data_IF_696317730541
#
_entry.id   IF_696317730541
#
_cell.length_a   1.000
_cell.length_b   1.000
_cell.length_c   1.000
_cell.angle_alpha   90.00
_cell.angle_beta   90.00
_cell.angle_gamma   90.00
#
_symmetry.space_group_name_H-M   'P 1'
#
loop_
_entity.id
_entity.type
_entity.pdbx_description
1 polymer ?
#
# COMPACT_ATOMS: atom_id res chain seq x y z
N UNK A 1 17.01 -17.68 -6.54
CA UNK A 1 16.83 -16.94 -7.51
C UNK A 1 15.49 -16.44 -7.41
N UNK A 2 15.79 -14.85 -7.56
CA UNK A 2 14.58 -14.08 -7.03
C UNK A 2 13.78 -13.99 -9.08
N UNK A 3 12.42 -14.31 -8.87
CA UNK A 3 11.47 -14.01 -9.85
C UNK A 3 10.73 -12.85 -10.08
N UNK A 4 11.62 -11.79 -10.64
CA UNK A 4 11.24 -10.52 -10.81
C UNK A 4 9.85 -9.74 -10.84
N UNK A 5 9.16 -10.76 -11.78
CA UNK A 5 7.61 -10.76 -11.43
C UNK A 5 7.12 -9.68 -13.33
N UNK A 6 7.88 -9.15 -13.85
CA UNK A 6 8.36 -8.29 -14.10
C UNK A 6 7.09 -8.00 -15.00
N UNK A 7 5.70 -8.38 -15.56
CA UNK A 7 4.69 -8.21 -16.27
C UNK A 7 3.97 -7.48 -14.74
N UNK A 8 3.60 -8.04 -14.05
CA UNK A 8 3.12 -7.49 -12.93
C UNK A 8 3.29 -6.22 -12.29
N UNK A 9 4.72 -6.71 -12.17
CA UNK A 9 5.22 -4.98 -11.35
C UNK A 9 5.55 -3.80 -12.60
N UNK A 10 5.43 -3.74 -13.78
CA UNK A 10 4.87 -2.85 -14.76
C UNK A 10 3.90 -2.63 -14.77
N UNK A 11 2.74 -3.22 -14.66
CA UNK A 11 1.72 -3.16 -14.61
C UNK A 11 0.81 -2.00 -13.39
N UNK A 12 1.75 -1.85 -12.37
CA UNK A 12 2.08 -1.41 -11.43
C UNK A 12 2.75 -0.26 -11.66
N UNK A 13 3.58 0.10 -11.84
CA UNK A 13 4.65 1.14 -12.31
C UNK A 13 3.76 1.97 -12.99
N UNK A 14 3.17 1.65 -14.24
CA UNK A 14 2.35 2.32 -15.01
C UNK A 14 0.80 2.98 -14.38
N UNK A 15 0.62 2.16 -13.21
CA UNK A 15 -0.06 3.07 -12.66
C UNK A 15 0.07 4.01 -11.75
N UNK A 16 0.75 4.21 -11.07
CA UNK A 16 1.91 5.27 -10.14
C UNK A 16 0.84 6.58 -10.75
N UNK A 17 0.48 7.55 -9.89
CA UNK A 17 0.52 8.88 -9.46
C UNK A 17 -1.01 9.16 -10.63
N UNK A 18 -1.76 8.35 -10.62
CA UNK A 18 -3.24 8.64 -11.64
C UNK A 18 -4.34 8.67 -10.72
N UNK A 19 -4.33 8.85 -9.48
CA UNK A 19 -5.13 9.35 -8.17
C UNK A 19 -5.87 8.14 -8.19
N UNK A 20 -5.85 6.86 -8.86
CA UNK A 20 -7.04 5.51 -8.94
C UNK A 20 -6.11 4.71 -8.30
N UNK A 21 -7.08 4.02 -7.21
CA UNK A 21 -6.88 3.41 -6.25
C UNK A 21 -6.31 1.63 -6.65
N UNK A 22 -4.94 1.17 -6.31
CA UNK A 22 -4.60 -0.06 -7.61
C UNK A 22 -5.04 -0.91 -6.58
N UNK A 23 -5.97 -1.89 -7.44
CA UNK A 23 -6.38 -3.26 -6.60
C UNK A 23 -5.79 -4.26 -6.96
N UNK A 24 -4.97 -5.39 -6.72
CA UNK A 24 -4.44 -6.53 -6.75
C UNK A 24 -4.83 -7.77 -6.29
N UNK A 25 -5.67 -8.43 -7.29
CA UNK A 25 -6.30 -9.55 -7.08
C UNK A 25 -5.68 -10.83 -7.29
N UNK A 26 -6.14 -11.60 -6.84
CA UNK A 26 -5.59 -13.05 -7.55
C UNK A 26 -5.85 -14.65 -6.60
N UNK A 27 -5.58 -15.72 -6.92
CA UNK A 27 -5.83 -17.06 -5.89
C UNK A 27 -4.79 -16.41 -4.54
N UNK A 28 -5.22 -17.48 -3.40
CA UNK A 28 -4.33 -17.39 -2.81
C UNK A 28 -3.38 -17.99 -2.92
N UNK A 29 -1.94 -17.67 -1.66
CA UNK A 29 -0.81 -18.13 -2.02
C UNK A 29 0.01 -17.99 -3.35
N UNK A 30 -0.92 -17.18 -4.56
CA UNK A 30 -0.30 -16.54 -6.07
C UNK A 30 1.03 -15.56 -5.27
N UNK A 31 1.11 -15.56 -4.24
CA UNK A 31 2.53 -14.13 -4.07
C UNK A 31 1.78 -12.74 -3.69
N UNK A 32 1.08 -12.38 -3.65
CA UNK A 32 0.26 -10.85 -3.95
C UNK A 32 1.09 -9.67 -3.41
N UNK A 33 1.25 -10.60 -1.87
CA UNK A 33 1.73 -9.67 -0.65
C UNK A 33 3.73 -9.93 -1.02
N UNK A 34 4.11 -10.69 -1.55
CA UNK A 34 5.53 -10.50 -2.38
C UNK A 34 5.51 -9.58 -3.36
N UNK A 35 4.42 -9.72 -3.76
CA UNK A 35 4.60 -8.52 -5.16
C UNK A 35 4.72 -7.10 -4.62
N UNK A 36 3.72 -7.26 -3.89
CA UNK A 36 3.76 -5.77 -3.04
C UNK A 36 4.98 -5.24 -1.83
N UNK A 37 4.95 -5.96 -1.00
CA UNK A 37 5.84 -5.63 0.17
C UNK A 37 7.49 -5.47 -0.12
N UNK A 38 7.87 -7.08 -1.48
CA UNK A 38 8.93 -6.94 -1.71
C UNK A 38 9.74 -6.44 -2.96
N UNK A 39 9.24 -6.87 -4.05
CA UNK A 39 9.34 -6.62 -5.38
C UNK A 39 9.53 -4.68 -6.02
N UNK A 40 7.46 -4.67 -5.36
CA UNK A 40 7.04 -2.85 -5.61
C UNK A 40 7.93 -2.16 -4.66
N UNK A 41 8.10 -2.31 -3.10
CA UNK A 41 8.81 -1.58 -2.56
C UNK A 41 10.40 -1.62 -2.82
N UNK A 42 11.19 -2.89 -2.68
CA UNK A 42 12.52 -2.41 -3.57
C UNK A 42 12.66 -1.57 -5.04
N UNK A 43 11.51 -1.43 -5.76
CA UNK A 43 11.39 -0.71 -7.12
C UNK A 43 11.39 0.45 -6.46
N UNK A 44 10.30 0.79 -5.29
CA UNK A 44 10.15 2.62 -5.23
C UNK A 44 11.84 2.86 -4.49
N UNK A 45 12.30 1.70 -3.68
CA UNK A 45 13.25 2.21 -2.28
C UNK A 45 14.83 2.50 -4.06
N UNK A 46 14.45 1.83 -4.88
CA UNK A 46 15.39 2.19 -6.04
C UNK A 46 15.38 3.60 -6.94
N UNK A 47 13.92 3.49 -7.26
CA UNK A 47 13.82 4.88 -7.52
C UNK A 47 13.82 6.27 -6.36
N UNK A 48 14.24 5.82 -5.04
CA UNK A 48 15.01 7.07 -4.30
C UNK A 48 13.48 7.49 -3.71
N UNK A 49 12.66 6.73 -3.59
CA UNK A 49 11.21 7.12 -2.20
C UNK A 49 11.81 6.98 -0.37
N UNK A 50 11.90 7.67 -0.21
CA UNK A 50 12.64 7.49 1.40
C UNK A 50 11.88 6.35 2.01
N UNK A 51 12.18 5.27 2.24
CA UNK A 51 11.22 4.15 3.12
C UNK A 51 10.18 4.74 4.48
N UNK A 52 10.57 6.21 5.00
CA UNK A 52 9.70 6.55 5.93
C UNK A 52 8.57 6.97 4.71
N UNK A 53 8.21 7.32 3.84
CA UNK A 53 7.09 7.41 2.87
C UNK A 53 6.98 6.22 2.39
N UNK A 54 6.91 4.74 2.54
CA UNK A 54 6.39 3.59 2.23
C UNK A 54 5.44 2.83 3.48
N UNK A 55 4.53 3.71 3.45
CA UNK A 55 3.47 2.65 4.38
C UNK A 55 3.19 1.94 4.03
N UNK A 56 3.52 0.48 5.18
CA UNK A 56 2.84 -1.27 4.67
C UNK A 56 2.11 -1.49 5.98
N UNK A 57 1.10 -2.13 5.60
CA UNK A 57 -0.32 -2.71 6.57
C UNK A 57 -0.33 -4.28 6.24
N UNK A 58 -0.05 -5.03 6.88
CA UNK A 58 -0.92 -6.41 6.66
C UNK A 58 -1.75 -6.83 7.46
N UNK A 59 -3.23 -6.37 7.45
CA UNK A 59 -4.54 -6.57 8.10
C UNK A 59 -4.37 -7.65 9.38
N UNK A 60 -3.64 -8.92 8.04
CA UNK A 60 -4.16 -10.91 9.17
C UNK A 60 -3.10 -11.07 10.00
N UNK A 61 -2.03 -9.94 10.02
CA UNK A 61 -1.41 -10.20 10.97
C UNK A 61 -1.21 -9.72 12.38
N UNK A 62 -1.06 -10.33 13.27
CA UNK A 62 -1.41 -10.26 14.92
C UNK A 62 -0.70 -8.71 15.22
N UNK A 63 -0.16 -8.28 14.77
CA UNK A 63 0.38 -6.80 15.63
C UNK A 63 -0.20 -5.83 14.97
N UNK A 64 -0.95 -5.84 13.51
CA UNK A 64 -1.70 -5.03 13.07
C UNK A 64 -3.35 -4.98 13.14
N UNK A 65 -3.78 -6.05 13.88
CA UNK A 65 -5.06 -6.04 14.81
C UNK A 65 -5.81 -5.10 14.85
N UNK A 66 -5.48 -3.95 15.78
CA UNK A 66 -5.62 -2.72 16.43
C UNK A 66 -6.33 -1.73 15.26
N UNK A 67 -4.97 -2.31 13.70
CA UNK A 67 -5.28 -1.18 12.95
C UNK A 67 -6.65 -1.76 11.67
N UNK A 68 -7.47 -2.72 12.58
CA UNK A 68 -8.13 -2.66 11.65
C UNK A 68 -9.97 -2.34 11.78
N UNK A 69 -9.46 -1.33 12.90
CA UNK A 69 -10.76 -0.28 13.04
C UNK A 69 -9.72 1.16 12.04
N UNK A 70 -10.84 1.74 11.76
CA UNK A 70 -10.46 2.90 11.03
C UNK A 70 -9.75 4.05 11.84
N UNK A 71 -10.77 4.17 12.75
CA UNK A 71 -10.56 5.47 14.10
C UNK A 71 -9.05 5.12 14.90
N UNK A 72 -8.68 3.65 14.37
CA UNK A 72 -7.22 3.60 15.53
C UNK A 72 -6.47 4.02 13.70
N UNK A 73 -6.85 3.58 12.81
CA UNK A 73 -5.83 3.31 11.64
C UNK A 73 -5.34 4.74 10.81
N UNK A 74 -6.37 5.62 10.55
CA UNK A 74 -6.65 6.79 10.01
C UNK A 74 -5.67 7.68 10.71
N UNK A 75 -5.65 8.17 12.20
CA UNK A 75 -5.23 9.08 12.41
C UNK A 75 -3.34 8.23 12.49
N UNK A 76 -3.10 6.94 12.53
CA UNK A 76 -1.95 6.67 12.59
C UNK A 76 -1.64 6.69 11.00
N UNK A 77 -2.23 7.00 10.25
CA UNK A 77 -1.40 6.73 8.85
C UNK A 77 -1.14 8.45 8.33
N UNK A 78 -1.98 9.33 9.22
CA UNK A 78 -2.09 10.54 8.93
C UNK A 78 -0.85 11.55 9.74
N UNK A 79 -0.56 10.67 10.89
CA UNK A 79 0.97 11.16 11.48
C UNK A 79 1.89 10.68 10.81
N UNK A 80 1.76 9.01 10.20
CA UNK A 80 3.03 9.13 9.27
C UNK A 80 3.62 9.63 7.55
N UNK A 81 2.16 10.55 7.43
CA UNK A 81 1.72 11.24 6.62
C UNK A 81 2.12 13.05 6.78
N UNK A 82 3.82 12.90 6.75
CA UNK A 82 4.45 13.99 7.69
C UNK A 82 4.40 15.29 6.83
N UNK A 83 4.57 15.10 5.83
CA UNK A 83 5.05 16.13 4.17
C UNK A 83 4.08 16.19 3.20
N UNK A 84 4.62 17.05 2.70
CA UNK A 84 4.11 16.77 0.83
C UNK A 84 4.48 16.25 -0.06
N UNK A 85 5.39 15.49 0.50
CA UNK A 85 6.08 14.85 -0.64
C UNK A 85 5.52 13.17 -0.75
N UNK A 86 5.81 12.58 -1.95
CA UNK A 86 5.01 11.58 -1.96
C UNK A 86 5.10 10.26 -1.06
N UNK A 87 3.49 10.11 -0.54
CA UNK A 87 3.91 8.89 0.55
C UNK A 87 3.00 7.34 -1.01
N UNK A 88 3.40 6.19 -0.74
CA UNK A 88 2.93 5.04 -1.05
C UNK A 88 2.51 4.44 -0.17
N UNK A 89 1.10 3.71 0.31
CA UNK A 89 0.11 3.58 1.21
C UNK A 89 0.38 1.83 0.40
N UNK A 90 0.98 0.83 1.08
CA UNK A 90 0.54 -0.75 0.52
C UNK A 90 -0.07 -1.29 1.96
N UNK A 91 -1.22 -1.74 1.51
CA UNK A 91 -2.49 -2.11 2.16
C UNK A 91 -2.59 -3.99 1.31
N UNK A 92 -2.66 -4.58 2.23
CA UNK A 92 -2.83 -6.38 2.24
C UNK A 92 -3.78 -6.56 2.99
N UNK A 93 -4.78 -7.90 2.49
CA UNK A 93 -5.79 -7.87 2.78
C UNK A 93 -7.05 -7.33 3.51
N UNK A 94 -7.72 -6.68 2.85
CA UNK A 94 -7.70 -4.99 3.08
C UNK A 94 -9.61 -4.89 3.58
N UNK A 95 -9.96 -6.27 3.42
CA UNK A 95 -11.32 -7.07 3.32
C UNK A 95 -11.19 -7.49 5.00
N UNK A 96 -10.04 -6.68 5.79
CA UNK A 96 -10.14 -7.60 7.42
C UNK A 96 -10.44 -5.80 8.11
N UNK A 97 -10.30 -4.69 7.18
CA UNK A 97 -10.03 -3.71 8.29
C UNK A 97 -11.77 -2.81 7.65
N UNK A 98 -12.41 -2.84 8.82
CA UNK A 98 -13.79 -1.62 9.09
C UNK A 98 -14.18 -1.07 8.48
N UNK A 99 -14.97 -1.02 7.52
CA UNK A 99 -15.61 0.73 6.68
C UNK A 99 -13.88 0.82 5.93
N UNK A 100 -13.57 -0.33 5.13
CA UNK A 100 -12.16 0.38 4.32
C UNK A 100 -12.51 0.52 2.93
N UNK A 101 -13.65 1.17 2.57
CA UNK A 101 -13.95 2.01 1.57
C UNK A 101 -13.91 3.50 2.17
N UNK A 102 -14.13 3.88 2.86
CA UNK A 102 -14.13 5.07 3.75
C UNK A 102 -12.72 5.49 3.55
N UNK A 103 -11.92 4.29 4.09
CA UNK A 103 -10.67 4.89 4.33
C UNK A 103 -10.31 5.20 3.17
N UNK A 104 -10.18 3.94 2.02
CA UNK A 104 -9.56 4.39 0.90
C UNK A 104 -9.68 5.36 -0.18
N UNK A 105 -11.25 5.86 0.31
CA UNK A 105 -11.50 7.01 -0.78
C UNK A 105 -11.11 8.45 0.14
N UNK A 106 -11.11 8.30 1.49
CA UNK A 106 -10.16 9.43 2.11
C UNK A 106 -8.98 9.74 1.95
N UNK A 107 -7.77 8.03 1.82
CA UNK A 107 -6.64 8.18 1.16
C UNK A 107 -6.60 8.98 -0.39
N UNK A 108 -7.43 8.08 -1.12
CA UNK A 108 -7.32 8.29 -2.58
C UNK A 108 -7.35 10.12 -2.82
N UNK A 109 -8.01 10.97 -2.19
CA UNK A 109 -8.44 12.69 -2.63
C UNK A 109 -7.20 13.15 -1.70
N UNK A 110 -6.23 12.49 -1.32
CA UNK A 110 -5.10 13.15 -1.20
C UNK A 110 -4.41 12.88 -2.18
N UNK A 111 -3.40 14.73 -2.88
CA UNK A 111 -2.45 14.76 -3.81
C UNK A 111 -0.95 14.06 -3.63
N UNK A 112 -0.75 13.93 -2.04
CA UNK A 112 0.47 13.17 -2.39
C UNK A 112 0.54 11.92 -1.85
N UNK A 113 -0.54 11.15 -2.28
CA UNK A 113 -0.47 9.61 -1.57
C UNK A 113 -1.13 8.60 -2.85
N UNK A 114 -0.63 7.29 -3.11
CA UNK A 114 -0.42 6.71 -3.94
C UNK A 114 -1.09 5.59 -3.20
N UNK A 115 -1.75 4.70 -3.20
CA UNK A 115 -2.47 3.79 -2.89
C UNK A 115 -2.57 2.18 -3.93
#
# INVERSE_FOLDING_TARGET
MEIRRNIYLNKLISKKHNGLIKVVTGMRRCGKSYLLFNIFKEHLANEGVNENHIIEIAFDSFENRKYRDPEVLFPYLMEKIADNEMYYVLLDEVQMLDDFESVLNSLGRKKNVDV
#
